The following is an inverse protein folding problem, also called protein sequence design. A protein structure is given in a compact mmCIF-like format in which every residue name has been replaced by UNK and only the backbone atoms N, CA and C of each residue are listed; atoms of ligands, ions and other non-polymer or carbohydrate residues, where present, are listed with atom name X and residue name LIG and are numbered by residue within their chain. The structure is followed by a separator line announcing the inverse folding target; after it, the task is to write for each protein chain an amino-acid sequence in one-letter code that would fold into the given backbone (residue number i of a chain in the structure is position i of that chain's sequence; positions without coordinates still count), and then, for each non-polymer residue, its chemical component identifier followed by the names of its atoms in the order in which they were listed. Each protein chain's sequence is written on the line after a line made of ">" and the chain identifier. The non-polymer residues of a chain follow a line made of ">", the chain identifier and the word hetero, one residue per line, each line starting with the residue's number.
data_IF_920171315769
#
_entry.id   IF_920171315769
#
_cell.length_a   1.000
_cell.length_b   1.000
_cell.length_c   1.000
_cell.angle_alpha   90.00
_cell.angle_beta   90.00
_cell.angle_gamma   90.00
#
_symmetry.space_group_name_H-M   'P 1'
#
loop_
_entity.id
_entity.type
_entity.pdbx_description
1 polymer ?
#
# COMPACT_ATOMS: atom_id res chain seq x y z
N UNK A 1 16.55 21.03 2.15
CA UNK A 1 16.16 20.43 3.88
C UNK A 1 16.01 19.21 3.08
N UNK A 2 17.23 17.69 3.39
CA UNK A 2 16.95 16.74 2.40
C UNK A 2 16.35 16.00 3.69
N UNK A 3 14.69 15.47 3.30
CA UNK A 3 13.70 15.13 3.90
C UNK A 3 14.04 14.03 4.45
N UNK A 4 14.16 13.81 6.05
CA UNK A 4 14.73 12.25 6.20
C UNK A 4 14.18 11.50 5.69
N UNK A 5 14.72 10.80 4.98
CA UNK A 5 14.20 9.54 4.43
C UNK A 5 14.27 8.44 6.18
N UNK A 6 13.36 9.08 7.02
CA UNK A 6 13.00 8.30 7.90
C UNK A 6 12.62 6.72 7.32
N UNK A 7 14.28 6.05 8.09
CA UNK A 7 13.51 4.39 7.50
C UNK A 7 12.52 4.09 7.89
N UNK A 8 11.78 3.99 7.87
CA UNK A 8 10.18 3.87 8.54
C UNK A 8 10.76 1.98 8.48
N UNK A 9 10.55 1.87 9.76
CA UNK A 9 10.81 0.79 10.23
C UNK A 9 9.69 -0.44 10.16
N UNK A 10 9.50 -1.11 8.62
CA UNK A 10 8.74 -2.17 8.04
C UNK A 10 8.12 -2.96 9.23
N UNK A 11 7.38 -3.57 10.22
CA UNK A 11 7.53 -4.71 10.87
C UNK A 11 7.97 -5.87 9.94
N UNK A 12 8.69 -6.80 10.37
CA UNK A 12 9.02 -7.95 9.80
C UNK A 12 7.94 -8.71 10.36
N UNK A 13 7.16 -10.00 9.73
CA UNK A 13 6.42 -10.75 9.80
C UNK A 13 7.90 -12.37 10.41
N UNK A 14 7.34 -12.32 11.89
CA UNK A 14 7.55 -13.19 12.44
C UNK A 14 7.36 -14.21 13.37
N UNK A 15 5.50 -14.76 12.82
CA UNK A 15 4.83 -15.40 13.25
C UNK A 15 4.03 -15.17 14.20
N UNK A 16 4.07 -13.93 14.61
CA UNK A 16 3.23 -13.51 15.33
C UNK A 16 2.10 -12.64 14.65
N UNK A 17 0.76 -13.35 13.79
CA UNK A 17 0.45 -12.22 13.23
C UNK A 17 -0.53 -11.09 13.49
N UNK A 18 -1.11 -11.11 14.79
CA UNK A 18 -2.26 -10.28 15.52
C UNK A 18 -1.31 -8.83 15.74
N UNK A 19 0.21 -9.27 16.40
CA UNK A 19 0.99 -8.32 16.68
C UNK A 19 1.77 -7.52 15.61
N UNK A 20 2.07 -8.31 14.74
CA UNK A 20 2.41 -7.50 13.14
C UNK A 20 1.67 -7.12 12.35
N UNK A 21 0.41 -7.65 12.64
CA UNK A 21 -0.99 -6.80 11.69
C UNK A 21 -1.25 -5.29 12.60
N UNK A 22 -0.75 -5.39 13.95
CA UNK A 22 -1.62 -3.92 14.37
C UNK A 22 -0.05 -2.83 14.28
N UNK A 23 1.35 -3.70 13.98
CA UNK A 23 1.92 -2.44 13.45
C UNK A 23 2.13 -2.18 11.96
N UNK A 24 1.79 -3.30 11.10
CA UNK A 24 1.41 -2.86 9.96
C UNK A 24 -0.12 -1.84 9.47
N UNK A 25 -0.81 -1.91 10.16
CA UNK A 25 -2.13 -0.94 10.15
C UNK A 25 -1.57 0.45 10.78
N UNK A 26 -1.00 0.42 11.69
CA UNK A 26 -0.35 1.80 12.28
C UNK A 26 0.83 2.32 11.21
N UNK A 27 1.05 1.51 10.15
CA UNK A 27 2.15 2.19 9.38
C UNK A 27 1.56 2.74 8.47
N UNK A 28 0.44 1.83 7.98
CA UNK A 28 -0.29 2.01 6.66
C UNK A 28 -1.01 3.50 6.98
N UNK A 29 -1.58 3.30 8.18
CA UNK A 29 -2.63 4.75 8.53
C UNK A 29 -1.72 5.84 8.70
N UNK A 30 -0.55 6.24 9.20
CA UNK A 30 0.48 7.46 9.11
C UNK A 30 1.14 7.41 7.82
N UNK A 31 1.14 6.50 6.92
CA UNK A 31 1.20 6.58 5.33
C UNK A 31 0.29 6.91 4.35
N UNK A 32 -1.16 7.08 5.13
CA UNK A 32 -2.27 7.66 4.14
C UNK A 32 -2.90 6.37 3.61
N UNK A 33 -2.77 5.31 3.72
CA UNK A 33 -2.75 4.02 2.22
C UNK A 33 -4.04 3.41 2.80
N UNK A 34 -4.45 3.41 4.32
CA UNK A 34 -5.47 2.27 4.91
C UNK A 34 -6.47 2.33 4.50
N UNK A 35 -7.00 3.07 3.66
CA UNK A 35 -7.86 3.49 3.00
C UNK A 35 -8.15 2.57 2.11
N UNK A 36 -7.15 2.58 1.12
CA UNK A 36 -6.97 1.48 0.20
C UNK A 36 -7.33 -0.20 0.22
N UNK A 37 -7.07 -0.19 2.13
CA UNK A 37 -6.75 -1.89 2.43
C UNK A 37 -8.36 -2.27 2.84
N UNK A 38 -8.84 -1.01 3.79
CA UNK A 38 -10.57 -1.02 4.02
C UNK A 38 -11.09 -1.47 2.77
N UNK A 39 -10.76 -0.43 2.09
CA UNK A 39 -12.03 0.00 0.81
C UNK A 39 -11.96 -1.28 -0.57
N UNK A 40 -10.30 -1.63 -1.11
CA UNK A 40 -9.91 -2.49 -1.55
C UNK A 40 -9.63 -1.15 -2.68
N UNK A 41 -8.91 -2.24 -3.68
CA UNK A 41 -8.84 -2.03 -5.20
C UNK A 41 -9.45 -2.89 -5.98
N UNK A 42 -10.55 -2.16 -6.77
CA UNK A 42 -11.01 -3.41 -7.84
C UNK A 42 -10.89 -2.32 -9.10
N UNK A 43 -10.13 -3.14 -10.02
CA UNK A 43 -9.72 -3.13 -11.52
C UNK A 43 -10.97 -2.82 -11.98
N UNK A 44 -10.98 -1.92 -13.25
CA UNK A 44 -12.18 -1.89 -14.04
C UNK A 44 -12.24 -2.60 -14.91
N UNK A 45 -13.54 -3.07 -15.66
CA UNK A 45 -13.57 -4.38 -16.71
C UNK A 45 -12.87 -3.95 -17.74
N UNK A 46 -12.08 -4.70 -18.59
CA UNK A 46 -11.44 -4.32 -20.15
C UNK A 46 -12.35 -4.00 -20.63
N UNK A 47 -11.96 -2.30 -21.36
CA UNK A 47 -12.91 -2.08 -22.24
C UNK A 47 -14.03 -0.70 -21.25
N UNK A 48 -13.63 -0.38 -20.29
CA UNK A 48 -14.51 0.73 -19.39
C UNK A 48 -14.07 1.85 -20.25
N UNK A 49 -15.33 2.56 -20.54
CA UNK A 49 -14.99 4.04 -21.48
C UNK A 49 -14.67 5.12 -20.30
N UNK A 50 -13.35 5.30 -20.02
CA UNK A 50 -13.26 6.09 -18.53
C UNK A 50 -12.58 7.39 -19.54
N UNK A 51 -13.16 8.85 -18.78
CA UNK A 51 -12.89 9.82 -19.36
C UNK A 51 -11.56 10.15 -18.69
N UNK A 52 -10.81 11.32 -19.31
CA UNK A 52 -9.23 11.64 -18.24
C UNK A 52 -9.27 11.31 -17.35
N UNK A 53 -9.93 12.31 -16.91
CA UNK A 53 -10.19 12.10 -15.44
C UNK A 53 -10.55 10.90 -14.54
N UNK A 54 -11.07 10.11 -15.07
CA UNK A 54 -11.76 8.79 -14.25
C UNK A 54 -10.40 7.67 -14.05
N UNK A 55 -9.52 8.02 -15.63
CA UNK A 55 -8.50 7.38 -15.90
C UNK A 55 -7.08 7.65 -15.00
N UNK A 56 -7.07 9.00 -15.16
CA UNK A 56 -6.03 9.59 -13.97
C UNK A 56 -6.24 9.30 -12.56
N UNK A 57 -7.20 9.48 -11.90
CA UNK A 57 -8.16 8.83 -10.77
C UNK A 57 -8.11 7.17 -10.49
N UNK A 58 -7.71 6.43 -11.51
CA UNK A 58 -7.42 5.07 -11.33
C UNK A 58 -6.12 4.43 -11.29
N UNK A 59 -5.20 5.50 -12.36
CA UNK A 59 -3.70 5.43 -12.05
C UNK A 59 -3.19 5.61 -10.96
N UNK A 60 -3.80 6.60 -10.41
CA UNK A 60 -3.26 7.09 -8.93
C UNK A 60 -4.10 6.29 -7.61
N UNK A 61 -5.16 5.34 -8.03
CA UNK A 61 -5.89 4.88 -7.09
C UNK A 61 -5.07 3.22 -7.41
N UNK A 62 -4.82 2.42 -8.23
CA UNK A 62 -3.21 2.03 -8.76
C UNK A 62 -2.38 2.13 -7.97
N UNK A 63 -1.70 3.11 -8.14
CA UNK A 63 -0.07 3.15 -7.42
C UNK A 63 -0.45 2.93 -6.33
N UNK A 64 -1.34 4.01 -5.88
CA UNK A 64 -1.88 3.57 -3.99
C UNK A 64 -1.73 1.84 -3.67
N UNK A 65 -2.78 1.11 -4.34
CA UNK A 65 -2.62 -0.05 -4.11
C UNK A 65 -1.14 -0.74 -4.16
N UNK A 66 -0.46 -0.66 -5.45
CA UNK A 66 0.77 -1.30 -5.73
C UNK A 66 1.65 -0.60 -4.55
N UNK A 67 1.63 0.55 -3.73
CA UNK A 67 2.13 1.11 -2.63
C UNK A 67 2.36 -0.10 -1.64
N UNK A 68 1.08 -0.20 -1.15
CA UNK A 68 0.13 -0.69 -0.12
C UNK A 68 1.07 -2.07 0.11
N UNK A 69 0.71 -2.88 -1.16
CA UNK A 69 1.14 -4.24 -1.39
C UNK A 69 2.76 -4.18 -1.41
N UNK A 70 3.83 -3.65 -1.96
CA UNK A 70 4.73 -3.22 -1.87
C UNK A 70 5.27 -3.26 -0.24
N UNK A 71 4.62 -2.42 0.59
CA UNK A 71 5.02 -2.88 2.03
C UNK A 71 4.44 -3.99 2.93
N UNK A 72 3.52 -4.56 2.50
CA UNK A 72 2.99 -5.93 2.86
C UNK A 72 3.84 -6.76 2.37
N UNK A 73 4.86 -7.37 1.07
CA UNK A 73 5.51 -7.86 0.65
C UNK A 73 6.75 -7.66 1.52
N UNK A 74 7.39 -6.15 1.58
CA UNK A 74 8.63 -5.82 2.55
C UNK A 74 8.75 -6.44 3.86
N UNK A 75 7.01 -6.21 4.30
CA UNK A 75 7.34 -6.75 5.82
C UNK A 75 6.99 -8.87 6.20
N UNK A 76 7.24 -9.18 5.11
CA UNK A 76 6.97 -10.72 5.30
C UNK A 76 8.24 -11.39 4.60
N UNK A 77 8.68 -10.64 3.08
CA UNK A 77 9.95 -11.07 3.12
C UNK A 77 11.01 -10.60 1.93
N UNK A 78 11.81 -10.58 2.43
CA UNK A 78 13.36 -9.89 2.42
C UNK A 78 13.71 -9.49 0.82
N UNK A 79 13.32 -10.05 0.15
CA UNK A 79 13.73 -10.04 -1.24
C UNK A 79 12.24 -9.76 -1.95
N UNK A 80 12.77 -8.43 -2.34
CA UNK A 80 12.03 -7.34 -3.30
C UNK A 80 12.81 -7.29 -4.26
N UNK A 81 12.68 -8.02 -5.26
CA UNK A 81 13.73 -8.04 -6.62
C UNK A 81 13.17 -5.77 -7.14
#
# INVERSE_FOLDING_TARGET
>A
MSDDKTLTKIPHFDGHYDHWSELMENLLKAKGLWDMVERGFVEPLDGALLNDNQQALLNEARTRDHQVKHYLFQAIDRTVF
#
